data_IF_365885799682
#
_entry.id   IF_365885799682
#
_cell.length_a   1.000
_cell.length_b   1.000
_cell.length_c   1.000
_cell.angle_alpha   90.00
_cell.angle_beta   90.00
_cell.angle_gamma   90.00
#
_symmetry.space_group_name_H-M   'P 1'
#
loop_
_entity.id
_entity.type
_entity.pdbx_description
1 polymer ?
#
# COMPACT_ATOMS: atom_id res chain seq x y z
N UNK A 1 11.94 29.58 -21.15
CA UNK A 1 11.08 28.47 -19.54
C UNK A 1 9.34 28.71 -20.06
N UNK A 2 8.81 28.66 -21.58
CA UNK A 2 7.42 29.35 -21.74
C UNK A 2 6.86 28.28 -21.91
N UNK A 3 7.69 27.08 -22.52
CA UNK A 3 7.09 26.05 -23.20
C UNK A 3 5.34 25.84 -22.78
N UNK A 4 5.01 26.04 -21.84
CA UNK A 4 3.68 25.31 -21.24
C UNK A 4 2.67 26.33 -20.72
N UNK A 5 3.03 28.12 -20.84
CA UNK A 5 2.27 28.45 -20.24
C UNK A 5 0.74 28.73 -20.56
N UNK A 6 0.13 28.22 -21.98
CA UNK A 6 -0.88 28.19 -22.26
C UNK A 6 -1.97 26.74 -22.43
N UNK A 7 -1.09 25.56 -21.88
CA UNK A 7 -1.81 24.80 -21.82
C UNK A 7 -3.31 24.47 -21.24
N UNK A 8 -3.02 25.38 -19.81
CA UNK A 8 -4.39 25.19 -19.42
C UNK A 8 -6.17 26.22 -20.41
N UNK A 9 -5.37 26.45 -21.41
CA UNK A 9 -6.10 27.35 -22.07
C UNK A 9 -6.96 26.24 -22.53
N UNK A 10 -6.37 25.09 -23.49
CA UNK A 10 -7.23 24.06 -24.11
C UNK A 10 -7.81 22.91 -23.06
N UNK A 11 -8.36 23.51 -22.24
CA UNK A 11 -8.64 22.19 -21.32
C UNK A 11 -10.42 22.38 -21.49
N UNK A 12 -10.85 21.32 -21.95
CA UNK A 12 -12.77 21.15 -21.45
C UNK A 12 -13.36 21.00 -20.56
N UNK A 13 -12.84 21.38 -19.28
CA UNK A 13 -13.34 20.90 -17.88
C UNK A 13 -15.11 21.17 -17.84
N UNK A 14 -15.93 20.01 -17.55
CA UNK A 14 -17.01 19.87 -17.57
C UNK A 14 -17.49 20.95 -16.19
N UNK A 15 -18.59 21.47 -16.39
CA UNK A 15 -19.70 22.40 -15.13
C UNK A 15 -19.12 22.01 -14.12
N UNK A 16 -19.39 20.39 -13.88
CA UNK A 16 -19.33 19.64 -12.47
C UNK A 16 -18.55 19.28 -11.67
N UNK A 17 -17.25 20.22 -12.86
CA UNK A 17 -15.51 20.21 -12.20
C UNK A 17 -15.17 21.29 -10.92
N UNK A 18 -14.23 20.99 -10.10
CA UNK A 18 -13.90 19.81 -9.18
C UNK A 18 -15.52 19.51 -8.90
N UNK A 19 -15.86 17.93 -9.20
CA UNK A 19 -16.76 17.47 -8.43
C UNK A 19 -16.89 17.46 -7.19
N UNK A 20 -17.57 17.60 -5.86
CA UNK A 20 -18.05 17.84 -4.66
C UNK A 20 -18.08 16.79 -4.00
N UNK A 21 -18.54 15.55 -4.64
CA UNK A 21 -18.60 14.50 -3.97
C UNK A 21 -16.47 14.25 -4.27
N UNK A 22 -15.93 13.97 -5.08
CA UNK A 22 -14.49 13.94 -5.50
C UNK A 22 -14.10 14.93 -3.72
N UNK A 23 -14.46 16.05 -3.65
CA UNK A 23 -13.51 17.20 -2.80
C UNK A 23 -13.78 16.46 -1.45
N UNK A 24 -15.35 15.95 -1.66
CA UNK A 24 -15.58 15.52 0.03
C UNK A 24 -14.99 13.72 0.42
N UNK A 25 -14.99 12.67 -0.86
CA UNK A 25 -14.27 12.07 -0.72
C UNK A 25 -12.65 11.63 0.07
N UNK A 26 -11.82 12.86 -0.53
CA UNK A 26 -10.60 13.47 0.05
C UNK A 26 -10.36 14.03 1.21
N UNK A 27 -11.50 14.70 1.84
CA UNK A 27 -11.35 15.62 2.62
C UNK A 27 -12.35 14.69 3.63
N UNK A 28 -13.07 13.65 3.90
CA UNK A 28 -13.56 12.82 4.36
C UNK A 28 -13.71 11.38 4.08
N UNK A 29 -12.72 10.77 3.78
CA UNK A 29 -12.80 9.46 3.56
C UNK A 29 -13.45 8.58 4.43
N UNK A 30 -14.41 7.45 3.85
CA UNK A 30 -14.89 6.05 4.52
C UNK A 30 -13.61 5.29 4.51
N UNK A 31 -12.76 5.18 5.73
CA UNK A 31 -12.13 4.07 6.31
C UNK A 31 -12.54 3.46 7.40
N UNK A 32 -11.86 2.03 7.42
CA UNK A 32 -11.54 1.72 8.75
C UNK A 32 -10.96 2.29 9.50
N UNK A 33 -11.80 2.51 10.59
CA UNK A 33 -11.01 3.19 12.14
C UNK A 33 -10.44 2.69 13.38
N UNK A 34 -10.77 0.68 12.59
CA UNK A 34 -9.58 0.13 13.82
C UNK A 34 -8.23 0.80 14.44
N UNK A 35 -8.01 0.75 15.11
CA UNK A 35 -6.83 0.87 16.00
C UNK A 35 -5.97 -0.49 16.20
N UNK A 36 -6.20 -1.84 15.99
CA UNK A 36 -6.34 -3.19 15.76
C UNK A 36 -4.76 -2.80 15.20
N UNK A 37 -3.07 -3.53 15.78
CA UNK A 37 -1.92 -3.23 15.17
C UNK A 37 -2.57 -4.63 14.39
N UNK A 38 -1.53 -4.49 13.28
CA UNK A 38 -1.68 -5.39 12.25
C UNK A 38 -0.40 -6.75 12.50
N UNK A 39 -1.13 -7.82 12.21
CA UNK A 39 -0.80 -8.89 12.59
C UNK A 39 -0.83 -9.81 11.53
N UNK A 40 0.19 -10.71 11.16
CA UNK A 40 0.10 -11.98 10.69
C UNK A 40 0.01 -13.28 11.67
N UNK A 41 -1.16 -13.84 11.37
CA UNK A 41 -1.68 -15.02 12.31
C UNK A 41 -0.69 -16.61 11.19
N UNK A 42 -0.47 -17.43 12.03
CA UNK A 42 -0.14 -18.88 11.55
C UNK A 42 -1.54 -19.06 10.33
N UNK A 43 -1.14 -19.23 9.00
CA UNK A 43 -2.02 -19.91 7.94
C UNK A 43 -3.01 -21.69 9.01
N UNK A 44 -4.33 -21.92 9.08
CA UNK A 44 -4.42 -23.51 9.15
C UNK A 44 -4.40 -24.34 7.32
N UNK A 45 -3.43 -24.53 7.57
CA UNK A 45 -3.09 -25.35 6.17
C UNK A 45 -4.66 -26.49 5.75
N UNK A 46 -4.52 -27.15 6.95
CA UNK A 46 -5.90 -27.98 6.72
C UNK A 46 -7.53 -27.30 6.28
N UNK A 47 -7.64 -26.05 7.23
CA UNK A 47 -8.79 -25.25 6.31
C UNK A 47 -8.55 -25.32 4.97
N UNK A 48 -7.14 -24.60 4.76
CA UNK A 48 -6.79 -23.84 3.27
C UNK A 48 -7.11 -24.91 2.15
N UNK A 49 -6.66 -26.36 2.58
CA UNK A 49 -6.59 -27.24 1.66
C UNK A 49 -8.34 -27.71 1.56
N UNK A 50 -9.31 -27.79 2.73
CA UNK A 50 -10.74 -27.66 2.09
C UNK A 50 -11.25 -26.44 1.22
N UNK A 51 -10.41 -25.36 1.59
CA UNK A 51 -11.09 -24.21 1.07
C UNK A 51 -10.81 -24.24 -0.89
N UNK A 52 -9.28 -24.73 -1.19
CA UNK A 52 -9.20 -25.28 -2.41
C UNK A 52 -10.15 -25.99 -3.23
N UNK A 53 -10.11 -26.87 -2.44
CA UNK A 53 -10.92 -28.16 -3.06
C UNK A 53 -12.31 -27.55 -3.10
N UNK A 54 -12.90 -26.98 -2.49
CA UNK A 54 -14.39 -26.37 -2.09
C UNK A 54 -14.59 -25.35 -3.91
N UNK A 55 -13.53 -24.28 -3.63
CA UNK A 55 -13.73 -22.90 -4.36
C UNK A 55 -12.94 -23.49 -5.51
N UNK A 56 -11.79 -24.30 -6.21
CA UNK A 56 -11.08 -24.34 -6.80
C UNK A 56 -11.07 -25.84 -7.46
N UNK A 57 -11.45 -27.01 -6.58
CA UNK A 57 -11.96 -28.03 -7.47
C UNK A 57 -10.15 -29.05 -6.79
N UNK A 58 -9.21 -27.89 -6.44
CA UNK A 58 -7.61 -28.67 -6.21
C UNK A 58 -7.42 -29.96 -5.65
N UNK A 59 -7.10 -31.08 -5.64
CA UNK A 59 -6.52 -32.03 -4.79
C UNK A 59 -5.66 -31.54 -3.43
N UNK A 60 -5.40 -32.18 -3.21
CA UNK A 60 -4.75 -31.80 -1.57
C UNK A 60 -2.96 -31.79 -2.01
N UNK A 61 -2.27 -31.98 -2.95
CA UNK A 61 -1.22 -32.25 -3.80
C UNK A 61 -1.05 -30.73 -4.29
N UNK A 62 -2.42 -30.69 -5.26
CA UNK A 62 -1.76 -29.09 -6.32
C UNK A 62 -1.98 -27.90 -4.81
N UNK A 63 -3.12 -27.73 -4.08
CA UNK A 63 -3.02 -27.04 -2.76
C UNK A 63 -1.67 -27.21 -2.27
N UNK A 64 -1.02 -28.21 -1.73
CA UNK A 64 0.57 -28.49 -1.08
C UNK A 64 1.30 -27.76 -1.60
N UNK A 65 1.63 -28.01 -3.09
CA UNK A 65 2.82 -27.40 -4.14
C UNK A 65 2.20 -25.55 -4.39
N UNK A 66 1.19 -24.98 -3.77
CA UNK A 66 1.27 -23.54 -3.82
C UNK A 66 1.12 -23.60 -2.27
N UNK A 67 1.05 -24.41 -0.87
CA UNK A 67 0.80 -23.37 0.37
C UNK A 67 1.91 -23.82 0.94
N UNK A 68 3.07 -24.86 0.97
CA UNK A 68 4.15 -25.13 1.50
C UNK A 68 5.26 -24.34 1.16
N UNK A 69 5.91 -23.81 0.00
CA UNK A 69 6.41 -22.38 -0.02
C UNK A 69 5.83 -21.80 0.43
N UNK A 70 4.90 -20.73 0.92
CA UNK A 70 4.07 -19.97 1.73
C UNK A 70 4.74 -20.01 2.76
N UNK A 71 4.39 -21.32 3.08
CA UNK A 71 4.50 -21.52 4.84
C UNK A 71 6.01 -21.88 5.38
N UNK A 72 6.85 -21.83 4.42
CA UNK A 72 8.37 -22.10 4.55
C UNK A 72 8.51 -20.50 4.72
N UNK A 73 8.31 -19.74 3.59
CA UNK A 73 8.71 -18.43 3.87
C UNK A 73 8.21 -17.90 5.09
N UNK A 74 6.84 -17.98 4.95
CA UNK A 74 6.62 -17.40 6.81
C UNK A 74 7.03 -17.69 7.66
N UNK A 75 7.71 -19.22 8.09
CA UNK A 75 8.55 -20.01 9.42
C UNK A 75 10.00 -19.22 9.19
N UNK A 76 10.85 -18.44 7.78
CA UNK A 76 11.85 -18.31 7.84
C UNK A 76 12.08 -16.52 9.21
N UNK A 77 11.02 -16.14 9.38
CA UNK A 77 11.02 -14.81 10.43
C UNK A 77 11.82 -13.15 9.48
N UNK A 78 12.60 -13.72 8.70
CA UNK A 78 13.21 -12.82 7.67
C UNK A 78 12.64 -12.16 7.47
N UNK A 79 12.90 -10.54 7.67
CA UNK A 79 12.17 -9.41 7.89
C UNK A 79 13.54 -8.43 7.61
N UNK A 80 13.68 -7.88 5.98
CA UNK A 80 14.15 -7.44 5.48
C UNK A 80 14.08 -5.79 5.99
N UNK A 81 15.45 -5.42 6.58
CA UNK A 81 14.93 -4.10 7.52
C UNK A 81 14.74 -2.72 6.14
N UNK A 82 13.75 -1.82 6.82
CA UNK A 82 13.66 -1.18 6.02
C UNK A 82 14.54 0.37 5.85
N UNK A 83 14.69 1.19 5.00
CA UNK A 83 15.69 1.93 4.80
C UNK A 83 15.93 3.23 6.02
N UNK A 84 15.14 2.95 6.56
CA UNK A 84 14.73 4.35 7.78
C UNK A 84 15.89 3.48 8.97
N UNK A 85 15.97 2.06 9.17
CA UNK A 85 17.12 1.47 10.40
C UNK A 85 18.56 1.75 10.08
N UNK A 86 18.48 2.57 8.84
CA UNK A 86 20.20 2.78 8.73
C UNK A 86 20.27 4.36 8.87
N UNK A 87 19.36 4.78 8.35
CA UNK A 87 19.26 6.53 8.55
C UNK A 87 18.34 6.81 9.84
N UNK A 88 19.46 7.27 10.77
CA UNK A 88 19.39 8.31 12.12
C UNK A 88 19.18 9.14 11.60
N UNK A 89 17.99 10.06 11.66
CA UNK A 89 17.74 11.58 11.52
C UNK A 89 18.68 12.58 12.29
N UNK A 90 20.18 12.22 11.61
CA UNK A 90 20.58 13.87 12.72
C UNK A 90 20.52 15.16 12.37
N UNK A 91 19.86 15.62 12.96
CA UNK A 91 19.32 17.08 12.64
C UNK A 91 20.16 18.03 12.61
N UNK A 92 21.71 17.60 12.25
CA UNK A 92 22.74 18.60 12.18
C UNK A 92 23.18 18.84 10.46
N UNK A 93 22.13 18.95 9.70
CA UNK A 93 22.34 19.39 8.56
C UNK A 93 21.01 19.85 7.94
N UNK A 94 21.79 21.40 7.31
CA UNK A 94 21.48 22.14 6.83
C UNK A 94 20.46 23.50 7.69
N UNK A 95 20.47 24.16 8.14
CA UNK A 95 19.81 25.44 8.12
C UNK A 95 20.29 26.13 6.80
N UNK A 96 19.15 25.90 5.89
CA UNK A 96 19.30 26.92 4.73
C UNK A 96 19.15 28.24 4.68
N UNK A 97 20.06 29.47 4.87
CA UNK A 97 19.58 30.51 5.03
C UNK A 97 18.73 31.14 3.97
N UNK A 98 17.75 31.13 3.76
CA UNK A 98 16.92 32.11 2.94
C UNK A 98 17.82 33.22 3.12
N UNK A 99 18.17 33.81 2.01
CA UNK A 99 18.51 35.37 1.59
C UNK A 99 17.52 36.30 0.56
N UNK A 100 16.99 36.88 2.04
CA UNK A 100 15.57 37.63 1.45
C UNK A 100 16.52 38.53 0.54
N UNK A 101 15.61 38.50 -0.57
CA UNK A 101 15.52 40.02 -1.80
C UNK A 101 14.10 40.35 -1.71
#
# INVERSE_FOLDING_TARGET
MNKHRNISKNWHIPSLFPSNAVISAYTSPRVDKSTEPFAWGKPDVSVLRKVCWEKFGWSSQKADELLVPVLKEYNKHETQLRLEAFYSFNERFAKIKQEDK
#
